data_IF_237762560705
#
_entry.id   IF_237762560705
#
_cell.length_a   1.000
_cell.length_b   1.000
_cell.length_c   1.000
_cell.angle_alpha   90.00
_cell.angle_beta   90.00
_cell.angle_gamma   90.00
#
_symmetry.space_group_name_H-M   'P 1'
#
loop_
_entity.id
_entity.type
_entity.pdbx_description
1 polymer ?
#
# COMPACT_ATOMS: atom_id res chain seq x y z
N UNK A 1 -39.87 -44.87 -1.01
CA UNK A 1 -39.60 -44.18 -2.33
C UNK A 1 -38.02 -43.11 -2.44
N UNK A 2 -36.92 -43.75 -2.63
CA UNK A 2 -35.47 -42.99 -2.43
C UNK A 2 -34.98 -42.60 -3.62
N UNK A 3 -35.26 -40.80 -3.37
CA UNK A 3 -35.00 -40.10 -4.15
C UNK A 3 -33.10 -40.01 -4.48
N UNK A 4 -32.92 -40.67 -5.47
CA UNK A 4 -31.55 -40.56 -6.00
C UNK A 4 -30.82 -39.07 -5.83
N UNK A 5 -30.08 -38.82 -4.99
CA UNK A 5 -29.26 -37.55 -5.31
C UNK A 5 -27.94 -37.98 -6.21
N UNK A 6 -28.05 -36.82 -7.59
CA UNK A 6 -27.27 -36.69 -8.60
C UNK A 6 -26.65 -35.70 -8.43
N UNK A 7 -25.05 -36.92 -8.15
CA UNK A 7 -23.88 -35.66 -7.65
C UNK A 7 -23.61 -34.59 -8.44
N UNK A 8 -23.19 -33.46 -7.67
CA UNK A 8 -22.85 -31.91 -8.67
C UNK A 8 -21.96 -32.22 -9.47
N UNK A 9 -21.89 -31.44 -10.78
CA UNK A 9 -20.81 -31.61 -11.83
C UNK A 9 -20.17 -30.43 -11.19
N UNK A 10 -18.05 -31.46 -11.35
CA UNK A 10 -17.26 -30.83 -10.59
C UNK A 10 -17.06 -29.32 -11.62
N UNK A 11 -17.29 -28.23 -10.53
CA UNK A 11 -17.26 -26.68 -11.16
C UNK A 11 -15.75 -26.46 -11.83
N UNK A 12 -15.96 -26.42 -13.16
CA UNK A 12 -14.72 -26.13 -13.83
C UNK A 12 -14.40 -24.74 -13.43
N UNK A 13 -12.50 -25.22 -12.95
CA UNK A 13 -11.78 -24.13 -12.40
C UNK A 13 -11.38 -23.33 -13.96
N UNK A 14 -12.12 -22.13 -13.96
CA UNK A 14 -11.88 -20.68 -14.76
C UNK A 14 -9.98 -20.64 -14.51
N UNK A 15 -9.45 -21.54 -15.52
CA UNK A 15 -8.24 -21.02 -15.42
C UNK A 15 -7.95 -19.43 -15.11
N UNK A 16 -7.44 -18.80 -14.41
CA UNK A 16 -6.86 -17.47 -14.17
C UNK A 16 -5.89 -17.59 -15.10
N UNK A 17 -6.20 -16.53 -15.89
CA UNK A 17 -4.83 -15.91 -16.94
C UNK A 17 -3.64 -15.85 -16.09
N UNK A 18 -2.48 -16.01 -16.68
CA UNK A 18 -1.23 -15.93 -15.97
C UNK A 18 -0.76 -14.59 -15.76
N UNK A 19 -0.23 -14.02 -14.56
CA UNK A 19 -0.29 -12.73 -13.86
C UNK A 19 1.11 -12.21 -14.91
N UNK A 20 0.65 -11.13 -15.52
CA UNK A 20 2.06 -10.71 -16.03
C UNK A 20 2.82 -9.51 -15.36
N UNK A 21 3.57 -8.96 -15.69
CA UNK A 21 4.93 -7.94 -15.40
C UNK A 21 3.85 -6.77 -14.98
N UNK A 22 3.57 -5.94 -14.35
CA UNK A 22 3.06 -4.74 -14.50
C UNK A 22 3.88 -3.93 -15.37
N UNK A 23 3.17 -2.91 -15.67
CA UNK A 23 3.53 -2.00 -16.64
C UNK A 23 3.05 -0.26 -16.64
N UNK A 24 3.69 0.67 -16.45
CA UNK A 24 3.37 2.13 -16.40
C UNK A 24 2.44 2.48 -17.52
N UNK A 25 1.63 3.16 -17.21
CA UNK A 25 0.45 3.55 -18.24
C UNK A 25 1.64 4.85 -19.22
N UNK A 26 1.82 4.19 -20.32
CA UNK A 26 2.39 5.44 -21.48
C UNK A 26 1.90 6.60 -21.78
N UNK A 27 0.70 6.96 -21.78
CA UNK A 27 -0.04 8.09 -21.58
C UNK A 27 0.37 9.09 -20.73
N UNK A 28 1.43 8.84 -19.98
CA UNK A 28 2.06 9.49 -18.76
C UNK A 28 2.72 10.85 -19.05
N UNK A 29 2.43 12.08 -18.89
CA UNK A 29 3.27 12.87 -18.94
C UNK A 29 4.40 13.39 -17.66
N UNK A 30 5.28 13.02 -17.94
CA UNK A 30 6.70 12.85 -16.88
C UNK A 30 7.15 14.08 -16.41
N UNK A 31 6.89 15.09 -17.57
CA UNK A 31 7.19 16.41 -17.73
C UNK A 31 6.62 16.78 -16.88
N UNK A 32 5.46 17.09 -16.72
CA UNK A 32 4.61 18.12 -15.78
C UNK A 32 4.08 17.11 -14.94
N UNK A 33 4.31 15.66 -14.70
CA UNK A 33 4.20 15.19 -13.31
C UNK A 33 4.95 16.00 -12.41
N UNK A 34 6.69 16.18 -13.13
CA UNK A 34 8.29 16.30 -11.99
C UNK A 34 7.76 17.49 -11.84
N UNK A 35 7.21 19.15 -12.93
CA UNK A 35 6.87 20.26 -12.88
C UNK A 35 6.13 20.06 -11.32
N UNK A 36 4.96 19.09 -11.29
CA UNK A 36 4.01 19.46 -10.13
C UNK A 36 4.62 18.69 -8.89
N UNK A 37 5.39 17.94 -9.09
CA UNK A 37 5.90 16.98 -7.72
C UNK A 37 7.15 18.13 -7.34
N UNK A 38 7.61 18.86 -7.59
CA UNK A 38 9.01 19.84 -7.77
C UNK A 38 8.32 21.30 -6.44
N UNK A 39 7.12 21.50 -6.91
CA UNK A 39 6.13 22.57 -6.05
C UNK A 39 5.89 22.36 -5.36
N UNK A 40 5.44 21.57 -4.91
CA UNK A 40 4.74 20.39 -3.63
C UNK A 40 5.79 19.26 -2.72
N UNK A 41 6.90 19.00 -3.48
CA UNK A 41 7.33 17.93 -2.59
C UNK A 41 6.30 16.56 -2.82
N UNK A 42 5.68 16.45 -3.17
CA UNK A 42 4.44 15.32 -3.60
C UNK A 42 3.30 15.79 -4.60
N UNK A 43 2.94 14.63 -5.22
CA UNK A 43 2.15 14.24 -5.81
C UNK A 43 1.13 13.05 -6.06
N UNK A 44 -0.09 13.12 -6.81
CA UNK A 44 -1.06 12.58 -6.98
C UNK A 44 -1.22 11.90 -8.32
N UNK A 45 -1.13 11.03 -8.58
CA UNK A 45 -1.30 10.28 -10.14
C UNK A 45 -1.91 9.56 -10.32
N UNK A 46 -2.85 9.98 -11.28
CA UNK A 46 -4.22 8.85 -11.49
C UNK A 46 -3.60 7.57 -12.78
N UNK A 47 -4.26 6.91 -13.14
CA UNK A 47 -4.48 5.47 -13.86
C UNK A 47 -2.85 5.48 -14.22
N UNK A 48 -1.70 5.05 -13.24
CA UNK A 48 -0.58 5.26 -12.85
C UNK A 48 0.15 3.84 -13.83
N UNK A 49 -0.54 3.07 -13.93
CA UNK A 49 -0.38 1.56 -14.33
C UNK A 49 -1.08 1.25 -15.85
N UNK A 50 -1.46 0.64 -16.77
CA UNK A 50 -2.13 -0.45 -17.19
C UNK A 50 -3.44 -0.67 -16.78
N UNK A 51 -4.76 -0.66 -17.70
CA UNK A 51 -5.43 -1.38 -16.85
C UNK A 51 -5.66 -2.66 -16.21
N UNK A 52 -5.27 -3.57 -17.34
CA UNK A 52 -5.21 -5.15 -17.01
C UNK A 52 -4.15 -5.15 -15.62
N UNK A 53 -2.60 -4.26 -15.70
CA UNK A 53 -2.30 -4.61 -14.76
C UNK A 53 -2.27 -4.18 -13.47
N UNK A 54 -3.39 -3.47 -13.69
CA UNK A 54 -3.78 -2.73 -12.00
C UNK A 54 -5.17 -3.77 -11.58
N UNK A 55 -5.75 -4.12 -12.49
CA UNK A 55 -6.88 -5.47 -12.21
C UNK A 55 -6.35 -6.27 -11.67
N UNK A 56 -5.08 -6.86 -12.07
CA UNK A 56 -4.14 -8.21 -11.88
C UNK A 56 -3.94 -8.02 -10.56
N UNK A 57 -3.01 -6.73 -10.17
CA UNK A 57 -2.51 -6.48 -8.70
C UNK A 57 -3.92 -6.44 -7.52
N UNK A 58 -4.75 -5.97 -8.26
CA UNK A 58 -5.73 -5.77 -7.45
C UNK A 58 -6.40 -7.13 -7.09
N UNK A 59 -6.70 -8.14 -7.99
CA UNK A 59 -6.78 -9.39 -7.94
C UNK A 59 -6.30 -10.35 -6.83
N UNK A 60 -4.67 -9.84 -6.97
CA UNK A 60 -3.98 -10.82 -6.06
C UNK A 60 -3.52 -9.91 -4.76
N UNK A 61 -3.78 -8.92 -4.58
CA UNK A 61 -4.15 -8.10 -3.31
C UNK A 61 -5.45 -8.35 -2.25
N UNK A 62 -6.25 -8.90 -3.16
CA UNK A 62 -7.62 -9.44 -2.70
C UNK A 62 -7.34 -11.02 -2.28
N UNK A 63 -7.20 -11.91 -3.01
CA UNK A 63 -7.44 -13.24 -2.96
C UNK A 63 -5.93 -13.88 -2.73
N UNK A 64 -4.49 -13.54 -2.72
CA UNK A 64 -3.68 -14.08 -2.91
C UNK A 64 -3.27 -14.36 -1.99
N UNK A 65 -2.86 -12.97 -1.17
CA UNK A 65 -2.07 -12.01 -0.04
C UNK A 65 -2.27 -12.51 1.10
N UNK A 66 -1.50 -13.70 2.10
CA UNK A 66 -1.55 -13.80 3.37
C UNK A 66 -0.86 -12.56 4.07
N UNK A 67 -1.97 -12.09 4.20
CA UNK A 67 -1.67 -10.02 5.25
C UNK A 67 -1.23 -11.19 7.13
N UNK A 68 -0.52 -9.87 7.54
CA UNK A 68 -0.62 -10.58 8.96
C UNK A 68 -0.85 -9.03 9.60
N UNK A 69 -1.65 -9.23 10.57
CA UNK A 69 -1.98 -8.06 11.40
C UNK A 69 -0.58 -7.34 11.79
N UNK A 70 0.23 -6.12 11.56
CA UNK A 70 1.06 -5.41 12.33
C UNK A 70 0.23 -4.20 12.78
N UNK A 71 1.53 -4.05 14.06
CA UNK A 71 0.79 -3.25 15.05
C UNK A 71 2.03 -2.49 15.86
N UNK A 72 1.95 -1.53 16.61
CA UNK A 72 3.01 -0.55 17.33
C UNK A 72 2.02 -0.70 18.95
N UNK A 73 2.50 -1.38 20.15
CA UNK A 73 2.09 -1.75 21.20
C UNK A 73 2.78 -1.28 22.18
N UNK A 74 2.90 -0.42 23.08
CA UNK A 74 4.18 -0.96 24.02
C UNK A 74 5.75 0.01 23.30
N UNK A 75 5.90 0.87 22.20
CA UNK A 75 6.56 1.04 21.21
C UNK A 75 7.22 -0.11 19.97
N UNK A 76 6.71 -1.20 20.67
CA UNK A 76 7.60 -2.64 19.51
C UNK A 76 6.72 -2.59 18.63
N UNK A 77 7.16 -2.46 17.67
CA UNK A 77 6.70 -3.13 16.03
C UNK A 77 6.30 -4.68 16.35
N UNK A 78 4.58 -5.12 15.75
CA UNK A 78 4.99 -6.76 16.13
C UNK A 78 4.26 -6.84 14.22
N UNK A 79 4.33 -8.07 13.85
CA UNK A 79 3.59 -8.64 12.91
C UNK A 79 3.00 -9.81 13.33
N UNK A 80 1.15 -10.33 13.74
CA UNK A 80 0.64 -10.94 14.00
C UNK A 80 0.13 -12.18 13.41
N UNK A 81 0.06 -13.29 13.31
CA UNK A 81 -0.50 -14.13 11.89
C UNK A 81 -1.25 -15.01 12.89
N UNK A 82 -2.11 -15.88 12.18
CA UNK A 82 -3.18 -16.80 12.87
C UNK A 82 -3.99 -16.55 13.69
N UNK A 83 -4.30 -15.00 13.88
CA UNK A 83 -5.67 -14.48 15.11
C UNK A 83 -6.70 -15.08 15.00
N UNK A 84 -7.67 -15.10 15.80
CA UNK A 84 -8.82 -15.21 15.82
C UNK A 84 -9.63 -14.05 16.23
N UNK A 85 -10.60 -13.82 15.84
CA UNK A 85 -11.24 -12.73 15.60
C UNK A 85 -11.29 -12.10 17.09
N UNK A 86 -11.65 -12.37 18.46
CA UNK A 86 -11.57 -12.52 19.74
C UNK A 86 -9.95 -11.75 19.97
N UNK A 87 -9.22 -12.26 19.60
CA UNK A 87 -7.69 -11.98 19.76
C UNK A 87 -7.72 -10.95 18.95
N UNK A 88 -7.67 -10.44 17.73
CA UNK A 88 -7.67 -9.63 16.81
C UNK A 88 -8.31 -8.53 17.26
N UNK A 89 -10.00 -8.85 18.19
CA UNK A 89 -10.57 -7.49 18.52
C UNK A 89 -9.59 -6.95 19.91
N UNK A 90 -9.12 -7.79 20.79
CA UNK A 90 -8.14 -7.39 21.63
C UNK A 90 -7.09 -7.27 21.58
N UNK A 91 -6.42 -6.82 20.17
CA UNK A 91 -5.29 -6.48 19.77
C UNK A 91 -5.63 -4.91 19.40
N UNK A 92 -6.52 -4.87 18.81
CA UNK A 92 -7.21 -3.50 18.26
C UNK A 92 -7.21 -2.29 19.73
N UNK A 93 -8.13 -3.51 20.29
CA UNK A 93 -8.50 -2.03 21.25
C UNK A 93 -7.35 -1.75 22.26
N UNK A 94 -6.36 -2.34 22.71
CA UNK A 94 -5.38 -1.99 22.65
C UNK A 94 -4.51 -0.97 22.19
N UNK A 95 -4.48 -1.09 20.92
CA UNK A 95 -4.07 -0.39 19.71
C UNK A 95 -4.19 0.93 20.10
N UNK A 96 -5.77 1.07 20.01
CA UNK A 96 -6.33 2.14 19.92
C UNK A 96 -6.31 3.42 21.25
N UNK A 97 -6.02 2.66 22.12
CA UNK A 97 -5.89 3.00 23.39
C UNK A 97 -4.93 3.87 23.76
N UNK A 98 -3.76 2.86 23.26
CA UNK A 98 -2.42 3.52 22.78
C UNK A 98 -2.13 4.37 22.05
N UNK A 99 -2.52 4.80 20.86
CA UNK A 99 -3.17 5.61 19.77
C UNK A 99 -3.66 6.56 20.39
N UNK A 100 -4.41 6.92 21.30
CA UNK A 100 -4.86 7.76 22.23
C UNK A 100 -4.06 8.80 23.72
N UNK A 101 -2.92 8.24 23.67
CA UNK A 101 -2.18 8.72 24.60
C UNK A 101 -0.39 8.74 24.17
N UNK A 102 0.07 7.80 23.72
CA UNK A 102 1.60 8.04 23.04
C UNK A 102 1.68 8.41 21.09
N UNK A 103 2.76 8.49 21.04
CA UNK A 103 3.43 9.10 19.99
C UNK A 103 2.95 8.18 18.56
N UNK A 104 4.39 7.51 18.04
CA UNK A 104 3.63 6.67 16.84
C UNK A 104 3.30 5.29 17.37
N UNK A 105 2.02 5.53 16.34
CA UNK A 105 1.29 4.34 16.79
C UNK A 105 0.45 3.84 15.11
N UNK A 106 0.41 2.30 15.31
CA UNK A 106 -0.13 1.91 13.54
C UNK A 106 -0.78 0.60 13.97
N UNK A 107 -1.83 0.39 13.62
CA UNK A 107 -2.89 -0.97 13.11
C UNK A 107 -2.87 -1.16 11.51
N UNK A 108 -2.52 -2.27 11.15
CA UNK A 108 -2.83 -2.39 10.00
C UNK A 108 -2.49 -3.90 9.20
N UNK A 109 -3.28 -4.26 8.36
CA UNK A 109 -2.71 -5.44 7.67
C UNK A 109 -1.56 -5.48 6.53
N UNK A 110 -0.56 -6.32 6.46
CA UNK A 110 0.58 -5.66 5.68
C UNK A 110 1.27 -7.64 5.64
N UNK A 111 1.66 -7.51 4.19
CA UNK A 111 2.61 -8.44 4.02
C UNK A 111 3.79 -7.89 3.24
N UNK A 112 4.96 -8.30 4.01
CA UNK A 112 6.06 -7.82 3.12
C UNK A 112 7.41 -8.09 2.16
N UNK A 113 6.76 -7.58 0.74
CA UNK A 113 7.43 -8.22 0.08
C UNK A 113 8.51 -7.91 -0.64
N UNK A 114 9.41 -6.73 -0.23
CA UNK A 114 10.80 -6.81 -0.46
C UNK A 114 11.23 -6.18 0.51
N UNK A 115 12.44 -6.10 0.86
CA UNK A 115 13.13 -5.13 1.92
C UNK A 115 14.78 -4.83 1.00
N UNK A 116 15.77 -3.64 1.16
CA UNK A 116 16.22 -3.90 0.34
C UNK A 116 16.94 -3.68 -0.70
N UNK A 117 15.97 -3.77 -1.99
CA UNK A 117 15.29 -4.40 -3.11
C UNK A 117 15.45 -6.03 -3.58
N UNK A 118 15.77 -6.55 -2.17
CA UNK A 118 16.03 -7.91 -2.41
C UNK A 118 15.09 -8.74 -3.18
N UNK A 119 14.68 -9.72 -3.88
CA UNK A 119 13.46 -10.20 -4.70
C UNK A 119 12.27 -10.74 -3.67
N UNK A 120 11.49 -10.65 -4.06
CA UNK A 120 10.61 -11.61 -4.05
C UNK A 120 11.23 -13.08 -3.48
N UNK A 121 10.63 -14.35 -2.26
CA UNK A 121 11.65 -15.72 -2.43
C UNK A 121 11.02 -16.32 -2.71
N UNK A 122 9.27 -16.57 -3.60
CA UNK A 122 8.83 -17.34 -4.00
C UNK A 122 8.86 -16.43 -5.85
N UNK A 123 9.98 -17.23 -6.45
CA UNK A 123 10.16 -16.93 -7.74
C UNK A 123 8.43 -16.75 -8.90
N UNK A 124 7.88 -18.10 -8.28
CA UNK A 124 6.59 -17.88 -9.30
C UNK A 124 5.17 -17.46 -8.88
N UNK A 125 5.33 -16.85 -7.64
CA UNK A 125 4.11 -15.78 -6.86
C UNK A 125 4.37 -14.69 -8.00
N UNK A 126 2.83 -14.39 -8.25
CA UNK A 126 2.95 -12.91 -8.76
C UNK A 126 3.43 -11.88 -8.19
N UNK A 127 3.72 -11.74 -6.52
CA UNK A 127 4.60 -10.44 -6.08
C UNK A 127 6.08 -11.11 -6.65
N UNK A 128 6.71 -11.66 -7.24
CA UNK A 128 8.00 -11.70 -7.19
C UNK A 128 7.97 -11.00 -9.02
N UNK A 129 7.45 -11.17 -9.38
CA UNK A 129 7.27 -10.30 -11.42
C UNK A 129 6.65 -8.54 -10.21
N UNK A 130 5.91 -8.24 -9.15
CA UNK A 130 5.70 -6.91 -9.17
C UNK A 130 7.22 -6.28 -8.16
N UNK A 131 7.62 -7.22 -7.72
CA UNK A 131 8.72 -6.50 -6.83
C UNK A 131 10.34 -6.77 -8.05
N UNK A 132 10.09 -7.31 -9.18
CA UNK A 132 10.96 -6.83 -10.39
C UNK A 132 10.40 -6.12 -11.39
N UNK A 133 9.40 -5.39 -10.87
CA UNK A 133 8.65 -4.16 -11.67
C UNK A 133 9.41 -2.95 -11.06
N UNK A 134 8.60 -2.99 -9.63
CA UNK A 134 9.29 -1.87 -9.16
C UNK A 134 10.58 -1.68 -8.98
N UNK A 135 11.66 -2.83 -9.41
CA UNK A 135 12.96 -2.19 -8.85
C UNK A 135 13.67 -2.12 -10.43
N UNK A 136 13.11 -2.18 -11.66
CA UNK A 136 13.18 -2.70 -12.75
C UNK A 136 13.41 -1.13 -13.46
N UNK A 137 14.32 -0.96 -14.30
CA UNK A 137 14.27 0.30 -15.06
C UNK A 137 13.48 1.51 -15.47
N UNK A 138 12.18 0.82 -15.72
CA UNK A 138 10.90 1.34 -15.96
C UNK A 138 10.46 2.07 -15.12
N UNK A 139 10.12 1.75 -13.49
CA UNK A 139 9.46 2.23 -12.75
C UNK A 139 10.64 3.25 -11.68
N UNK A 140 12.39 2.57 -11.93
CA UNK A 140 12.93 3.45 -10.96
C UNK A 140 12.95 4.59 -11.70
N UNK A 141 13.53 4.40 -13.05
CA UNK A 141 13.73 5.74 -14.30
C UNK A 141 12.24 6.61 -14.19
N UNK A 142 11.45 5.81 -14.23
CA UNK A 142 10.17 6.99 -13.90
C UNK A 142 9.85 7.78 -12.74
N UNK A 143 10.29 7.27 -11.67
CA UNK A 143 10.48 7.39 -10.09
C UNK A 143 11.73 9.01 -10.51
N UNK A 144 12.49 8.49 -10.87
CA UNK A 144 13.95 9.87 -10.53
C UNK A 144 13.95 10.91 -11.66
N UNK A 145 12.72 10.91 -12.97
CA UNK A 145 12.57 11.91 -13.46
C UNK A 145 11.34 12.63 -13.00
N UNK A 146 10.29 11.96 -12.26
CA UNK A 146 9.40 12.66 -11.56
C UNK A 146 10.01 13.32 -10.16
N UNK A 147 10.96 13.00 -9.47
CA UNK A 147 11.31 13.23 -8.03
C UNK A 147 12.58 14.51 -8.49
N UNK A 148 13.24 14.21 -9.55
CA UNK A 148 15.09 14.67 -9.60
C UNK A 148 15.82 14.14 -8.82
N UNK A 149 15.47 13.51 -8.05
CA UNK A 149 16.21 12.14 -7.37
C UNK A 149 17.09 11.02 -7.78
N UNK A 150 18.30 11.28 -8.86
CA UNK A 150 18.93 10.80 -9.35
C UNK A 150 19.33 9.51 -8.68
N UNK A 151 19.21 9.64 -7.46
CA UNK A 151 20.56 8.51 -6.57
C UNK A 151 19.16 7.41 -5.59
N UNK A 152 18.08 7.20 -6.45
CA UNK A 152 16.99 6.40 -5.95
C UNK A 152 17.66 5.23 -6.67
N UNK A 153 18.25 4.31 -6.37
CA UNK A 153 18.22 2.97 -6.67
C UNK A 153 17.45 1.38 -6.59
N UNK A 154 16.93 1.57 -5.55
CA UNK A 154 16.05 0.51 -5.40
C UNK A 154 14.47 0.97 -4.46
N UNK A 155 13.80 0.15 -4.50
CA UNK A 155 12.56 0.36 -3.65
C UNK A 155 11.83 -1.04 -3.14
N UNK A 156 11.80 0.01 -1.52
CA UNK A 156 11.30 -1.28 -0.52
C UNK A 156 9.75 -1.67 -1.29
N UNK A 157 9.02 -2.93 -0.69
CA UNK A 157 7.84 -2.88 -1.47
C UNK A 157 7.02 -3.78 -0.02
N UNK A 158 5.55 -3.30 0.51
CA UNK A 158 4.34 -4.44 0.81
C UNK A 158 3.20 -3.82 0.38
N UNK A 159 2.81 -5.15 0.51
CA UNK A 159 0.87 -5.20 0.32
C UNK A 159 0.59 -4.73 2.16
N UNK A 160 0.09 -3.70 1.12
CA UNK A 160 -1.13 -3.08 3.11
C UNK A 160 -2.66 -3.11 2.86
N UNK A 161 -3.42 -3.67 3.42
CA UNK A 161 -4.59 -3.44 3.79
C UNK A 161 -5.67 -3.06 5.23
N UNK A 162 -6.20 -1.73 4.89
CA UNK A 162 -6.64 -1.40 5.96
C UNK A 162 -8.40 -1.75 5.88
N UNK A 163 -8.66 -2.21 6.81
CA UNK A 163 -10.27 -2.07 7.39
C UNK A 163 -10.61 -1.51 8.54
N UNK A 164 -12.15 -1.82 8.67
CA UNK A 164 -12.56 -0.30 9.74
C UNK A 164 -11.42 -0.78 11.16
N UNK A 165 -11.32 0.49 11.75
CA UNK A 165 -10.34 0.49 12.72
C UNK A 165 -8.90 0.66 12.41
N UNK A 166 -8.46 0.56 11.22
CA UNK A 166 -7.39 0.60 10.82
C UNK A 166 -6.44 1.88 11.21
N UNK A 167 -5.60 2.11 10.97
CA UNK A 167 -4.91 3.45 11.27
C UNK A 167 -3.33 3.69 10.80
N UNK A 168 -2.77 4.29 11.13
CA UNK A 168 -1.33 5.06 10.92
C UNK A 168 -1.30 6.64 11.37
N UNK A 169 -0.84 6.52 12.55
CA UNK A 169 -0.84 7.99 13.27
C UNK A 169 0.55 8.86 12.49
N UNK A 170 0.76 9.90 12.80
CA UNK A 170 1.64 10.86 12.30
C UNK A 170 3.14 10.48 12.33
N UNK A 171 3.91 10.92 11.28
CA UNK A 171 4.97 10.36 11.01
C UNK A 171 5.54 11.05 9.61
N UNK A 172 7.10 10.92 9.34
CA UNK A 172 7.88 11.87 8.57
C UNK A 172 8.30 10.30 7.66
N UNK A 173 8.74 9.65 7.82
CA UNK A 173 9.33 8.23 7.34
C UNK A 173 11.18 8.70 7.37
N UNK A 174 10.98 9.56 8.56
CA UNK A 174 12.97 9.85 8.11
C UNK A 174 13.53 8.82 9.13
N UNK A 175 13.71 7.95 9.07
CA UNK A 175 14.68 6.66 10.02
C UNK A 175 16.06 6.81 8.88
N UNK A 176 17.27 7.31 10.52
CA UNK A 176 18.32 7.31 10.29
C UNK A 176 19.08 5.96 9.18
N UNK A 177 20.06 6.06 8.65
CA UNK A 177 20.80 5.36 8.28
C UNK A 177 20.01 4.74 6.88
N UNK A 178 19.00 4.41 6.85
CA UNK A 178 17.65 4.26 5.80
C UNK A 178 18.28 4.79 4.67
N UNK A 179 18.15 5.65 3.90
CA UNK A 179 18.78 6.62 2.87
C UNK A 179 17.54 6.56 2.19
N UNK A 180 16.07 6.73 2.84
CA UNK A 180 14.78 7.09 2.01
C UNK A 180 15.16 8.49 1.51
N UNK A 181 14.29 8.50 -0.22
CA UNK A 181 14.30 9.67 -0.72
C UNK A 181 12.82 9.68 -1.07
N UNK A 182 12.12 9.08 -1.19
CA UNK A 182 10.86 9.43 -1.51
C UNK A 182 9.95 8.16 -0.77
N UNK A 183 8.29 8.32 -0.58
CA UNK A 183 7.83 7.11 0.16
C UNK A 183 6.71 6.93 -1.14
N UNK A 184 5.95 5.93 -1.38
CA UNK A 184 4.99 5.68 -2.61
C UNK A 184 4.21 4.56 -1.92
N UNK A 185 2.98 5.02 -2.29
CA UNK A 185 1.20 4.54 -2.43
C UNK A 185 0.39 3.99 -3.70
N UNK A 186 1.21 3.05 -3.90
CA UNK A 186 0.24 2.52 -5.16
C UNK A 186 -1.09 1.87 -5.10
N UNK A 187 -2.38 2.59 -4.97
CA UNK A 187 -3.78 2.19 -4.51
C UNK A 187 -4.30 1.82 -5.20
N UNK A 188 -4.95 0.36 -5.08
CA UNK A 188 -5.89 -0.19 -5.91
C UNK A 188 -7.54 -0.63 -5.20
N UNK A 189 -7.92 0.57 -4.91
CA UNK A 189 -9.54 0.76 -4.06
C UNK A 189 -10.46 0.99 -5.18
N UNK A 190 -11.06 -0.01 -5.45
CA UNK A 190 -12.04 0.53 -6.66
C UNK A 190 -13.40 1.50 -5.91
N UNK A 191 -13.80 1.44 -5.09
CA UNK A 191 -14.83 2.42 -4.31
C UNK A 191 -14.23 2.40 -2.82
N UNK A 192 -14.40 3.98 -2.48
CA UNK A 192 -14.23 4.32 -1.64
C UNK A 192 -15.22 5.80 -1.42
N UNK A 193 -15.55 5.80 0.00
CA UNK A 193 -16.62 6.91 0.07
C UNK A 193 -15.45 8.10 1.20
N UNK A 194 -15.51 9.18 1.05
CA UNK A 194 -14.62 10.31 2.15
C UNK A 194 -14.83 9.98 3.45
N UNK A 195 -16.54 9.61 4.05
CA UNK A 195 -17.00 9.40 5.63
C UNK A 195 -16.39 8.30 5.49
N UNK A 196 -15.37 7.50 4.40
CA UNK A 196 -15.32 5.97 5.29
C UNK A 196 -13.76 6.48 6.36
N UNK A 197 -13.29 7.52 6.07
CA UNK A 197 -12.03 8.04 6.53
C UNK A 197 -10.79 6.87 5.50
N UNK A 198 -9.55 6.83 6.58
CA UNK A 198 -8.19 5.97 5.40
C UNK A 198 -7.62 6.80 4.79
N UNK A 199 -7.86 7.77 4.87
CA UNK A 199 -6.70 8.95 3.75
C UNK A 199 -5.60 9.18 3.84
N UNK A 200 -4.81 9.45 3.17
CA UNK A 200 -3.42 9.13 3.03
C UNK A 200 -3.43 10.93 3.65
N UNK A 201 -3.01 12.00 4.76
CA UNK A 201 -3.36 13.06 4.91
C UNK A 201 -1.75 13.79 4.93
N UNK A 202 -1.30 14.48 4.49
CA UNK A 202 -0.31 15.29 5.08
C UNK A 202 -0.32 16.27 5.80
N UNK A 203 0.24 16.47 6.83
CA UNK A 203 0.49 17.83 7.44
C UNK A 203 1.29 18.84 7.53
N UNK A 204 0.90 20.17 8.27
CA UNK A 204 2.08 21.30 7.82
C UNK A 204 2.82 21.31 9.54
N UNK A 205 2.98 22.09 9.75
CA UNK A 205 3.99 22.37 10.97
C UNK A 205 3.76 22.58 12.13
N UNK A 206 2.08 23.17 12.02
CA UNK A 206 1.22 23.24 12.87
C UNK A 206 0.38 22.27 13.14
N UNK A 207 0.45 20.77 12.77
CA UNK A 207 -0.13 19.81 12.77
C UNK A 207 -1.53 20.14 12.05
N UNK A 208 -1.62 21.22 11.13
CA UNK A 208 -3.11 20.82 10.21
C UNK A 208 -2.98 20.65 9.02
N UNK A 209 -4.19 20.16 8.75
CA UNK A 209 -4.30 18.77 7.12
C UNK A 209 -4.24 19.72 6.25
N UNK A 210 -2.97 19.76 5.53
CA UNK A 210 -2.82 20.65 4.53
C UNK A 210 -3.41 19.88 2.89
N UNK A 211 -3.37 18.44 2.73
CA UNK A 211 -3.81 18.25 2.11
C UNK A 211 -4.34 16.65 2.56
N UNK A 212 -5.29 15.82 2.02
CA UNK A 212 -5.93 14.18 1.71
C UNK A 212 -6.22 13.99 0.56
N UNK A 213 -6.03 12.82 0.37
CA UNK A 213 -6.05 11.51 -0.84
C UNK A 213 -6.65 10.67 -0.46
N UNK A 214 -7.64 10.63 -1.17
CA UNK A 214 -8.63 8.97 -0.83
C UNK A 214 -8.07 8.17 -1.84
N UNK A 215 -8.13 6.95 -0.72
CA UNK A 215 -7.87 5.88 -1.87
C UNK A 215 -8.58 6.01 -2.84
N UNK A 216 -8.05 5.11 -4.41
CA UNK A 216 -8.28 5.35 -5.45
C UNK A 216 -7.77 3.65 -6.04
N UNK A 217 -8.18 4.06 -7.36
CA UNK A 217 -7.59 2.29 -8.06
C UNK A 217 -6.76 3.23 -9.26
N UNK A 218 -6.01 2.21 -9.13
CA UNK A 218 -4.77 2.60 -10.56
C UNK A 218 -4.35 3.62 -9.95
N UNK A 219 -3.78 4.46 -9.07
CA UNK A 219 -3.55 5.58 -8.20
C UNK A 219 -2.03 5.88 -7.63
N UNK A 220 -1.18 6.79 -7.90
CA UNK A 220 0.06 6.76 -7.20
C UNK A 220 -0.15 7.81 -6.64
N UNK A 221 0.45 7.87 -5.07
CA UNK A 221 0.39 9.07 -4.14
C UNK A 221 2.32 8.71 -4.51
N UNK A 222 3.18 9.87 -4.59
CA UNK A 222 4.66 9.84 -4.34
C UNK A 222 4.80 11.48 -3.55
N UNK A 223 6.17 11.24 -2.70
CA UNK A 223 6.34 12.32 -1.79
C UNK A 223 7.87 12.06 -0.94
N UNK A 224 8.04 13.37 -1.29
CA UNK A 224 9.53 13.32 -0.73
C UNK A 224 9.88 12.96 0.94
N UNK A 225 10.65 11.96 1.42
CA UNK A 225 11.27 11.96 3.12
C UNK A 225 12.41 13.01 3.06
N UNK A 226 11.97 13.84 4.38
CA UNK A 226 10.99 13.79 5.53
C UNK A 226 9.80 14.40 4.52
N UNK A 227 8.60 14.15 5.24
CA UNK A 227 7.46 15.22 5.38
C UNK A 227 6.02 14.31 6.04
N UNK A 228 5.97 15.31 7.31
CA UNK A 228 4.65 14.46 7.62
C UNK A 228 3.62 14.54 7.66
N UNK A 229 2.99 13.09 7.56
CA UNK A 229 1.58 12.34 7.15
C UNK A 229 0.96 11.76 8.17
N UNK A 230 0.05 10.84 7.65
CA UNK A 230 -0.43 10.13 8.62
C UNK A 230 -1.68 9.27 7.63
N UNK A 231 -2.19 7.87 8.00
CA UNK A 231 -3.36 7.44 7.30
C UNK A 231 -4.40 7.53 8.58
N UNK A 232 -5.40 8.33 8.33
CA UNK A 232 -6.60 8.58 9.60
C UNK A 232 -7.38 7.31 9.39
N UNK A 233 -7.91 7.28 10.54
CA UNK A 233 -8.63 5.88 10.95
C UNK A 233 -9.92 5.68 9.99
N UNK A 234 -9.59 4.61 9.79
CA UNK A 234 -11.38 3.81 8.57
C UNK A 234 -11.77 3.59 9.68
N UNK A 235 -13.36 4.24 9.24
CA UNK A 235 -14.87 4.44 10.27
C UNK A 235 -14.92 2.81 10.17
N UNK A 236 -15.84 2.69 11.60
CA UNK A 236 -16.13 1.16 12.00
C UNK A 236 -17.25 0.92 11.28
N UNK A 237 -18.09 2.04 10.49
CA UNK A 237 -19.20 1.87 9.43
C UNK A 237 -18.39 1.49 7.69
N UNK A 238 -17.37 1.85 7.71
CA UNK A 238 -16.99 1.21 6.37
C UNK A 238 -16.98 -0.04 5.76
N UNK A 239 -17.58 0.05 4.58
CA UNK A 239 -17.96 -1.63 4.20
C UNK A 239 -16.74 -1.74 3.39
N UNK A 240 -15.78 -0.99 2.56
CA UNK A 240 -14.40 -0.96 1.53
C UNK A 240 -13.26 -1.54 2.56
N UNK A 241 -12.43 -2.12 1.56
CA UNK A 241 -11.18 -2.21 2.10
C UNK A 241 -10.33 -1.56 1.26
N UNK A 242 -8.90 -0.46 2.03
CA UNK A 242 -8.30 0.02 1.22
C UNK A 242 -7.28 -0.87 0.92
N UNK A 243 -6.87 -1.47 -0.33
CA UNK A 243 -5.94 -2.36 -0.77
C UNK A 243 -4.99 -1.30 -1.20
N UNK A 244 -3.42 -1.84 -1.08
CA UNK A 244 -2.39 -0.54 -1.84
C UNK A 244 -0.82 -1.84 -1.51
N UNK A 245 0.20 -1.34 -2.56
CA UNK A 245 1.12 -1.69 -2.46
C UNK A 245 2.00 -0.29 -1.98
N UNK A 246 2.53 -0.50 -1.38
CA UNK A 246 3.82 0.89 -0.21
C UNK A 246 5.07 0.01 -0.03
N UNK A 247 5.81 1.55 0.19
CA UNK A 247 7.23 1.45 0.29
C UNK A 247 8.27 2.73 -0.15
N UNK A 248 9.37 2.61 0.27
CA UNK A 248 10.50 3.45 0.08
C UNK A 248 11.21 3.57 -1.25
N UNK A 249 10.98 4.64 -1.72
CA UNK A 249 12.46 4.57 -2.92
C UNK A 249 13.88 4.95 -2.15
N UNK A 250 14.84 4.25 -2.23
CA UNK A 250 16.05 4.38 -1.64
C UNK A 250 17.50 4.35 -2.43
N UNK A 251 18.13 5.53 -1.61
CA UNK A 251 19.62 5.48 -2.20
C UNK A 251 20.64 4.59 -1.87
N UNK A 252 21.43 3.96 -2.48
CA UNK A 252 22.90 3.10 -1.63
C UNK A 252 23.38 3.68 -0.88
#
# INVERSE_FOLDING_TARGET
>A
MFATLRPASPSLRVLKPPFEPPRLNPELDSRALAEEFNRRGRIHIQSVLEKTSADSLHACLRDETAYRLCVNIGGVARALANLTPDERQAVSIAAWREAGITGFQFLFDMLRLSGNGEPYPDAQHPWAKTVAFLNGPEFLGFARRITGMEDIAFADAQATLYRPGHFLTAHDDNTPGTKRRAAYVLSFTPTWRPEWGGLLEFLDRDGQVEAGYLPGFNTLKLFRVPMSHHVSAVAPFALGQRHSITGWLRAR
#
